data_IF_841097213177
#
_entry.id   IF_841097213177
#
_cell.length_a   1.000
_cell.length_b   1.000
_cell.length_c   1.000
_cell.angle_alpha   90.00
_cell.angle_beta   90.00
_cell.angle_gamma   90.00
#
_symmetry.space_group_name_H-M   'P 1'
#
loop_
_entity.id
_entity.type
_entity.pdbx_description
1 polymer ?
#
# COMPACT_ATOMS: atom_id res chain seq x y z
N UNK A 1 2.46 21.84 32.73
CA UNK A 1 1.14 21.03 32.92
C UNK A 1 0.45 21.52 31.74
N UNK A 2 -0.22 19.97 31.02
CA UNK A 2 -1.08 20.47 30.27
C UNK A 2 -2.45 21.24 30.33
N UNK A 3 -2.88 21.79 29.44
CA UNK A 3 -3.74 22.86 29.84
C UNK A 3 -5.23 22.09 29.59
N UNK A 4 -5.84 21.86 30.63
CA UNK A 4 -7.48 21.05 30.33
C UNK A 4 -8.41 21.91 29.86
N UNK A 5 -9.25 22.11 29.46
CA UNK A 5 -10.06 22.79 28.37
C UNK A 5 -11.27 22.88 29.69
N UNK A 6 -11.54 23.95 30.29
CA UNK A 6 -12.25 24.49 31.26
C UNK A 6 -13.36 25.13 30.28
N UNK A 7 -14.47 24.44 31.23
CA UNK A 7 -15.85 24.70 30.49
C UNK A 7 -16.36 26.20 30.31
N UNK A 8 -15.63 26.98 31.35
CA UNK A 8 -15.72 28.19 31.28
C UNK A 8 -15.17 29.14 30.18
N UNK A 9 -14.34 28.81 29.55
CA UNK A 9 -13.49 28.90 28.22
C UNK A 9 -14.68 28.98 27.09
N UNK A 10 -15.67 27.99 27.12
CA UNK A 10 -16.42 27.57 25.84
C UNK A 10 -17.41 29.15 25.54
N UNK A 11 -17.73 29.36 24.36
CA UNK A 11 -18.59 30.37 23.75
C UNK A 11 -19.92 30.12 24.87
N UNK A 12 -20.83 30.60 25.25
CA UNK A 12 -21.91 30.88 25.94
C UNK A 12 -23.19 30.08 24.69
N UNK A 13 -22.82 28.70 25.61
CA UNK A 13 -24.15 27.73 25.03
C UNK A 13 -23.54 26.18 24.89
N UNK A 14 -22.44 25.76 25.81
CA UNK A 14 -22.14 24.50 26.18
C UNK A 14 -21.47 23.61 25.28
N UNK A 15 -21.69 23.85 23.97
CA UNK A 15 -21.38 22.76 22.70
C UNK A 15 -19.58 22.47 23.46
N UNK A 16 -19.43 21.51 24.09
CA UNK A 16 -17.77 21.37 23.91
C UNK A 16 -17.75 20.52 22.55
N UNK A 17 -16.64 21.10 21.83
CA UNK A 17 -15.78 20.64 20.63
C UNK A 17 -15.73 19.39 21.13
N UNK A 18 -16.08 18.42 19.29
CA UNK A 18 -15.52 17.17 19.15
C UNK A 18 -14.34 16.91 19.09
N UNK A 19 -13.92 15.54 19.46
CA UNK A 19 -12.65 15.16 19.18
C UNK A 19 -12.14 15.04 17.56
N UNK A 20 -11.35 16.05 16.85
CA UNK A 20 -10.79 15.85 15.50
C UNK A 20 -10.57 14.54 15.04
N UNK A 21 -10.35 13.68 15.43
CA UNK A 21 -9.98 12.42 15.15
C UNK A 21 -10.91 11.40 15.52
N UNK A 22 -11.90 11.29 16.43
CA UNK A 22 -12.98 10.07 17.10
C UNK A 22 -14.54 10.54 17.10
N UNK A 23 -14.64 12.30 16.85
CA UNK A 23 -15.95 12.42 17.54
C UNK A 23 -16.48 12.50 18.90
N UNK A 24 -15.74 12.50 19.75
CA UNK A 24 -15.86 11.86 21.06
C UNK A 24 -15.77 13.34 21.73
N UNK A 25 -16.12 14.25 22.97
CA UNK A 25 -16.29 14.77 23.21
C UNK A 25 -14.97 15.42 23.50
N UNK A 26 -14.39 16.62 23.25
CA UNK A 26 -13.09 17.08 23.75
C UNK A 26 -12.71 17.51 24.90
N UNK A 27 -11.32 17.26 25.91
CA UNK A 27 -11.15 17.06 26.84
C UNK A 27 -9.92 18.33 26.97
N UNK A 28 -9.19 18.48 25.51
CA UNK A 28 -8.18 19.44 25.58
C UNK A 28 -7.95 19.69 24.22
N UNK A 29 -6.71 20.58 23.83
CA UNK A 29 -6.50 21.12 22.44
C UNK A 29 -5.07 21.72 21.92
N UNK A 30 -4.74 21.64 20.89
CA UNK A 30 -3.09 21.89 20.29
C UNK A 30 -3.35 23.23 20.98
N UNK A 31 -1.89 23.44 21.61
CA UNK A 31 -1.65 24.68 22.28
C UNK A 31 -0.97 25.44 21.20
N UNK A 32 -0.65 24.98 20.05
CA UNK A 32 -0.30 26.29 19.04
C UNK A 32 -1.24 26.81 17.91
N UNK A 33 -2.21 26.21 17.54
CA UNK A 33 -2.98 26.46 16.46
C UNK A 33 -4.70 26.64 17.58
N UNK A 34 -4.52 26.21 19.06
CA UNK A 34 -5.61 26.24 19.74
C UNK A 34 -7.15 26.11 18.92
N UNK A 35 -7.36 25.72 17.81
CA UNK A 35 -8.72 24.84 17.21
C UNK A 35 -8.92 23.91 16.83
N UNK A 36 -7.61 22.88 17.31
CA UNK A 36 -7.90 21.44 16.79
C UNK A 36 -8.03 20.85 18.39
N UNK A 37 -8.55 19.96 18.79
CA UNK A 37 -9.19 19.50 19.80
C UNK A 37 -9.85 18.30 20.28
N UNK A 38 -9.11 17.62 21.09
CA UNK A 38 -8.96 15.93 21.39
C UNK A 38 -10.08 15.51 22.92
N UNK A 39 -9.64 14.68 22.07
CA UNK A 39 -11.09 13.52 23.56
C UNK A 39 -10.09 13.36 24.58
N UNK A 40 -8.91 13.05 24.38
CA UNK A 40 -7.57 12.93 25.44
C UNK A 40 -6.12 13.14 24.92
N UNK A 41 -5.16 13.07 25.96
CA UNK A 41 -3.69 13.33 25.51
C UNK A 41 -2.61 12.27 24.39
N UNK A 42 -3.66 11.00 24.53
CA UNK A 42 -3.07 10.08 23.51
C UNK A 42 -3.78 10.00 22.41
N UNK A 43 -4.78 10.78 21.95
CA UNK A 43 -5.43 11.57 21.09
C UNK A 43 -4.43 13.17 20.12
N UNK A 44 -4.05 13.69 21.16
CA UNK A 44 -3.19 14.45 20.91
C UNK A 44 -1.46 14.44 20.69
N UNK A 45 -1.55 13.61 21.48
CA UNK A 45 0.31 12.62 21.00
C UNK A 45 0.42 12.04 19.72
N UNK A 46 -0.67 11.38 19.51
CA UNK A 46 -0.52 10.43 18.32
C UNK A 46 -0.50 11.70 17.32
N UNK A 47 -1.58 12.61 16.94
CA UNK A 47 -1.75 13.45 15.88
C UNK A 47 -0.47 14.38 15.54
N UNK A 48 -0.26 14.42 16.85
CA UNK A 48 1.35 15.77 16.98
C UNK A 48 2.35 14.90 16.23
N UNK A 49 2.27 13.77 16.29
CA UNK A 49 3.85 13.23 16.16
C UNK A 49 3.58 12.92 14.37
N UNK A 50 2.21 12.62 14.31
CA UNK A 50 1.98 11.50 12.90
C UNK A 50 2.14 13.20 11.65
N UNK A 51 0.70 13.80 12.04
CA UNK A 51 0.00 14.67 11.26
C UNK A 51 0.17 16.43 11.14
N UNK A 52 -0.06 16.34 12.76
CA UNK A 52 -0.64 17.92 12.91
C UNK A 52 0.09 18.63 12.80
N UNK A 53 1.38 18.72 13.04
CA UNK A 53 2.69 19.72 12.99
C UNK A 53 3.07 19.73 11.33
N UNK A 54 2.78 19.19 10.74
CA UNK A 54 2.57 20.07 9.14
C UNK A 54 1.64 20.33 8.74
N UNK A 55 0.26 20.53 9.34
CA UNK A 55 -1.03 21.18 8.69
C UNK A 55 -1.22 22.10 9.93
N UNK A 56 -1.12 22.23 11.03
CA UNK A 56 -1.15 23.18 12.36
C UNK A 56 -1.47 24.51 12.35
N UNK A 57 -0.68 25.04 10.80
CA UNK A 57 -0.77 26.52 10.61
C UNK A 57 -2.34 26.57 9.26
N UNK A 58 -2.72 25.71 8.32
CA UNK A 58 -3.54 25.75 7.08
C UNK A 58 -4.96 25.27 8.00
N UNK A 59 -4.60 24.34 9.09
CA UNK A 59 -5.79 23.92 9.89
C UNK A 59 -6.03 25.59 10.92
N UNK A 60 -5.54 26.54 11.36
CA UNK A 60 -5.56 27.30 12.01
C UNK A 60 -6.28 28.46 11.28
N UNK A 61 -5.74 28.42 9.85
CA UNK A 61 -6.29 29.49 8.75
C UNK A 61 -7.46 29.15 8.51
N UNK A 62 -7.84 27.81 8.36
CA UNK A 62 -9.27 27.28 7.95
C UNK A 62 -10.21 27.52 8.73
N UNK A 63 -9.81 27.05 10.45
CA UNK A 63 -10.86 27.64 11.38
C UNK A 63 -10.48 28.88 12.09
N UNK A 64 -10.46 29.65 11.25
CA UNK A 64 -9.99 31.33 11.46
C UNK A 64 -11.01 31.50 11.62
N UNK A 65 -11.59 32.51 12.52
CA UNK A 65 -12.51 34.14 12.65
C UNK A 65 -11.90 34.71 11.82
N UNK A 66 -12.29 34.75 9.96
CA UNK A 66 -11.88 36.22 9.44
C UNK A 66 -12.86 36.95 9.82
N UNK A 67 -12.15 38.66 9.10
CA UNK A 67 -13.03 39.64 9.31
C UNK A 67 -13.90 39.86 8.02
N UNK A 68 -15.03 40.47 8.83
CA UNK A 68 -15.78 40.09 7.97
C UNK A 68 -15.39 40.97 6.09
N UNK A 69 -15.69 40.08 5.16
CA UNK A 69 -15.12 40.94 4.12
C UNK A 69 -15.84 42.23 3.63
N UNK A 70 -15.06 42.93 3.00
CA UNK A 70 -15.94 44.62 2.97
C UNK A 70 -16.54 44.46 1.57
N UNK A 71 -16.03 43.38 0.64
CA UNK A 71 -16.58 43.87 -0.26
C UNK A 71 -16.81 42.16 -0.91
N UNK A 72 -18.04 42.03 -2.00
CA UNK A 72 -18.36 40.34 -2.26
C UNK A 72 -17.24 39.75 -3.24
N UNK A 73 -16.30 40.64 -3.82
CA UNK A 73 -15.07 39.95 -4.21
C UNK A 73 -14.06 39.32 -3.39
N UNK A 74 -14.09 40.47 -2.03
CA UNK A 74 -12.78 39.67 -0.88
C UNK A 74 -13.76 38.34 -0.22
N UNK A 75 -15.12 38.27 0.14
CA UNK A 75 -15.67 37.13 0.22
C UNK A 75 -15.41 35.91 -0.42
N UNK A 76 -15.33 36.19 -2.10
CA UNK A 76 -15.42 34.68 -3.27
C UNK A 76 -14.17 34.32 -3.21
N UNK A 77 -13.29 35.29 -2.89
CA UNK A 77 -11.84 35.15 -2.98
C UNK A 77 -11.00 34.51 -1.16
N UNK A 78 -12.01 34.73 -0.16
CA UNK A 78 -11.49 34.16 1.13
C UNK A 78 -12.25 32.79 0.87
N UNK A 79 -13.36 32.29 0.57
CA UNK A 79 -14.10 31.25 0.23
C UNK A 79 -13.11 30.21 -0.63
N UNK A 80 -12.65 30.98 -2.17
CA UNK A 80 -11.39 30.29 -2.43
C UNK A 80 -10.79 29.76 -2.37
N UNK A 81 -9.92 30.36 -1.29
CA UNK A 81 -8.20 30.47 -0.81
C UNK A 81 -8.88 28.91 0.60
N UNK A 82 -10.04 29.42 1.42
CA UNK A 82 -10.08 28.28 2.30
C UNK A 82 -10.80 26.88 1.81
N UNK A 83 -10.99 27.04 0.35
CA UNK A 83 -11.20 25.21 -0.19
C UNK A 83 -10.24 24.77 -0.72
N UNK A 84 -9.22 25.55 -1.39
CA UNK A 84 -8.03 25.33 -1.82
C UNK A 84 -6.97 24.98 -0.63
N UNK A 85 -7.12 25.44 0.33
CA UNK A 85 -5.77 25.24 1.95
C UNK A 85 -6.78 23.87 2.20
N UNK A 86 -7.83 23.31 1.87
CA UNK A 86 -8.71 22.37 2.98
C UNK A 86 -8.55 21.26 1.52
N UNK A 87 -8.50 21.13 0.27
CA UNK A 87 -7.84 20.72 -0.43
C UNK A 87 -6.61 20.27 -0.17
N UNK A 88 -5.67 21.01 -0.06
CA UNK A 88 -4.49 20.77 0.02
C UNK A 88 -3.84 19.85 1.11
N UNK A 89 -4.69 20.24 3.04
CA UNK A 89 -4.33 19.78 3.82
C UNK A 89 -5.33 17.99 3.77
N UNK A 90 -6.44 17.45 2.29
CA UNK A 90 -6.81 16.28 2.32
C UNK A 90 -5.45 15.67 1.64
N UNK A 91 -5.01 16.16 0.70
CA UNK A 91 -3.52 15.43 -0.17
C UNK A 91 -2.25 15.07 0.20
N UNK A 92 -2.19 16.20 1.72
CA UNK A 92 -1.43 15.72 2.65
C UNK A 92 -2.01 14.53 3.10
N UNK A 93 -2.97 14.39 3.75
CA UNK A 93 -3.43 13.69 4.67
C UNK A 93 -3.48 12.58 3.95
N UNK A 94 -3.88 12.08 2.83
CA UNK A 94 -4.30 11.25 1.90
C UNK A 94 -2.81 10.31 2.10
N UNK A 95 -1.84 11.34 1.70
CA UNK A 95 -0.14 10.91 1.14
C UNK A 95 0.74 10.39 2.65
N UNK A 96 -0.10 11.23 3.95
CA UNK A 96 0.49 10.63 4.93
C UNK A 96 0.08 9.45 5.65
N UNK A 97 -1.30 9.33 5.40
CA UNK A 97 -1.78 7.80 5.59
C UNK A 97 -1.53 6.85 5.05
N UNK A 98 -1.10 7.22 3.46
CA UNK A 98 -0.72 5.50 2.78
C UNK A 98 0.70 5.45 3.56
N UNK A 99 1.98 6.90 3.86
CA UNK A 99 3.03 6.36 4.33
C UNK A 99 3.32 5.56 5.34
N UNK A 100 2.00 6.04 6.36
CA UNK A 100 2.07 5.21 7.47
C UNK A 100 1.47 4.03 7.84
N UNK A 101 0.86 3.33 7.00
CA UNK A 101 0.20 2.23 6.41
C UNK A 101 1.54 1.43 5.76
N UNK A 102 2.23 1.97 4.84
CA UNK A 102 3.32 1.55 4.56
C UNK A 102 4.46 1.10 5.51
N UNK A 103 4.18 1.80 6.53
CA UNK A 103 5.46 1.79 7.65
C UNK A 103 5.51 0.63 8.65
N UNK A 104 3.80 0.30 8.51
CA UNK A 104 3.19 -1.14 9.00
C UNK A 104 2.62 -0.05 10.87
N UNK A 105 3.02 1.13 10.70
CA UNK A 105 2.28 2.17 11.55
C UNK A 105 0.88 2.91 11.56
N UNK A 106 -0.23 1.66 11.90
CA UNK A 106 -1.20 1.61 11.62
C UNK A 106 -2.42 2.85 12.97
N UNK A 107 -1.17 3.07 13.57
CA UNK A 107 -1.85 3.74 15.09
C UNK A 107 -1.37 5.38 14.94
N UNK A 108 -0.17 5.65 13.53
CA UNK A 108 0.17 7.03 13.28
C UNK A 108 -0.45 7.42 12.00
N UNK A 109 -1.35 6.17 11.21
CA UNK A 109 -1.77 6.64 9.90
C UNK A 109 -3.20 6.96 10.53
N UNK A 110 -3.53 7.10 11.24
CA UNK A 110 -4.94 7.36 12.32
C UNK A 110 -5.55 8.44 12.19
N UNK A 111 -5.10 9.52 12.66
CA UNK A 111 -5.17 10.79 12.53
C UNK A 111 -5.81 11.61 11.51
N UNK A 112 -4.48 11.07 10.17
CA UNK A 112 -4.27 11.68 8.49
C UNK A 112 -5.46 10.97 8.36
N UNK A 113 -6.05 9.48 8.04
CA UNK A 113 -7.30 9.05 7.85
C UNK A 113 -8.26 9.77 7.91
N UNK A 114 -8.64 10.28 9.36
CA UNK A 114 -9.79 10.49 10.03
C UNK A 114 -10.12 11.77 9.22
N UNK A 115 -8.85 13.07 9.59
CA UNK A 115 -8.99 14.20 8.92
C UNK A 115 -9.36 14.24 7.55
N UNK A 116 -8.59 13.67 6.31
CA UNK A 116 -8.93 13.70 5.12
C UNK A 116 -10.68 13.31 4.92
N UNK A 117 -11.00 11.95 5.86
CA UNK A 117 -12.18 11.58 5.63
C UNK A 117 -13.46 12.51 5.98
N UNK A 118 -12.85 13.51 7.46
CA UNK A 118 -13.52 14.77 7.70
C UNK A 118 -14.02 15.74 7.00
N UNK A 119 -12.54 16.06 6.69
CA UNK A 119 -12.42 17.48 5.38
C UNK A 119 -13.40 17.04 4.35
N UNK A 120 -13.18 15.41 3.79
CA UNK A 120 -14.04 15.26 2.72
C UNK A 120 -15.80 15.64 2.78
N UNK A 121 -16.39 15.14 4.06
CA UNK A 121 -17.05 15.36 4.22
C UNK A 121 -17.48 16.39 4.48
N UNK A 122 -16.69 17.66 4.78
CA UNK A 122 -17.34 19.03 4.97
C UNK A 122 -17.13 19.87 3.76
N UNK A 123 -16.15 19.57 2.77
CA UNK A 123 -16.05 20.10 1.56
C UNK A 123 -17.43 19.81 0.39
N UNK A 124 -17.79 18.25 0.88
CA UNK A 124 -18.89 17.34 -0.02
C UNK A 124 -20.36 16.95 0.70
N UNK A 125 -20.94 16.55 -0.06
CA UNK A 125 -22.24 15.45 0.36
C UNK A 125 -21.52 14.87 1.62
N UNK A 126 -21.58 14.04 3.00
CA UNK A 126 -21.28 12.82 3.23
C UNK A 126 -21.80 11.57 2.04
N UNK A 127 -22.66 12.01 1.22
CA UNK A 127 -22.97 11.05 0.31
C UNK A 127 -22.08 11.01 -0.97
N UNK A 128 -21.51 11.95 -0.71
CA UNK A 128 -20.75 12.06 -2.62
C UNK A 128 -19.86 11.03 -3.00
N UNK A 129 -19.74 10.82 -4.00
CA UNK A 129 -18.16 10.03 -4.72
C UNK A 129 -17.04 10.52 -3.74
N UNK A 130 -17.21 11.17 -3.96
CA UNK A 130 -15.11 11.92 -3.48
C UNK A 130 -14.96 11.27 -1.76
N UNK A 131 -16.08 11.11 -1.51
CA UNK A 131 -16.18 10.29 0.03
C UNK A 131 -15.59 8.93 -0.06
N UNK A 132 -15.87 8.02 -1.12
CA UNK A 132 -15.25 6.72 -1.16
C UNK A 132 -13.95 6.72 -0.79
N UNK A 133 -13.13 7.24 -1.84
CA UNK A 133 -11.73 7.32 -1.41
C UNK A 133 -11.00 7.34 -0.14
N UNK A 134 -11.13 8.27 0.78
CA UNK A 134 -11.04 8.79 1.90
C UNK A 134 -11.49 7.73 3.21
N UNK A 135 -12.81 7.08 2.55
CA UNK A 135 -13.36 6.33 3.77
C UNK A 135 -12.71 4.72 3.71
N UNK A 136 -12.38 4.47 2.13
CA UNK A 136 -11.78 3.52 1.83
C UNK A 136 -10.28 3.26 2.47
N UNK A 137 -10.03 4.26 3.18
CA UNK A 137 -8.00 4.82 3.98
C UNK A 137 -8.33 4.20 5.42
N UNK A 138 -9.63 4.92 5.73
CA UNK A 138 -10.41 4.86 7.36
C UNK A 138 -10.76 3.18 7.70
N UNK A 139 -11.16 3.10 6.54
CA UNK A 139 -11.49 1.25 6.84
C UNK A 139 -10.27 0.63 6.27
N UNK A 140 -9.06 0.81 5.80
CA UNK A 140 -7.72 0.10 5.92
C UNK A 140 -7.13 0.41 7.01
N UNK A 141 -7.13 1.22 7.84
CA UNK A 141 -6.47 1.63 9.45
C UNK A 141 -6.76 1.27 10.12
N UNK A 142 -8.58 1.05 9.93
CA UNK A 142 -9.17 -0.10 11.46
C UNK A 142 -8.73 -1.73 11.31
N UNK A 143 -8.51 -1.66 9.75
CA UNK A 143 -8.15 -3.22 9.37
C UNK A 143 -6.87 -3.30 10.08
N UNK A 144 -6.14 -2.77 9.63
CA UNK A 144 -4.32 -2.87 10.00
C UNK A 144 -4.08 -2.58 11.61
N UNK A 145 -5.41 -1.84 12.13
CA UNK A 145 -5.53 -1.78 13.79
C UNK A 145 -5.86 -3.01 14.66
N UNK A 146 -6.40 -4.08 13.85
CA UNK A 146 -7.07 -4.99 14.17
C UNK A 146 -8.86 -5.01 14.04
N UNK A 147 -9.03 -4.15 13.90
CA UNK A 147 -10.53 -3.33 14.45
C UNK A 147 -11.04 -4.13 13.07
N UNK A 148 -11.33 -5.32 12.86
CA UNK A 148 -12.33 -5.61 11.64
C UNK A 148 -13.79 -5.24 11.78
N UNK A 149 -13.97 -5.01 13.18
CA UNK A 149 -15.97 -4.62 12.92
C UNK A 149 -15.76 -3.22 12.22
N UNK A 150 -14.88 -2.32 12.94
CA UNK A 150 -15.51 -0.67 12.32
C UNK A 150 -14.64 -0.80 10.97
N UNK A 151 -14.09 -1.75 10.66
CA UNK A 151 -13.42 -2.12 8.98
C UNK A 151 -14.84 -2.08 8.19
N UNK A 152 -15.13 -3.06 8.98
CA UNK A 152 -16.70 -3.47 8.07
C UNK A 152 -17.48 -2.20 7.72
N UNK A 153 -17.44 -1.59 8.92
CA UNK A 153 -18.56 -0.77 9.07
C UNK A 153 -18.40 0.40 8.05
N UNK A 154 -17.06 0.83 7.82
CA UNK A 154 -16.89 1.57 6.71
C UNK A 154 -16.64 1.19 5.25
N UNK A 155 -16.72 -0.24 5.57
CA UNK A 155 -17.07 -0.76 4.44
C UNK A 155 -17.94 -0.73 3.46
N UNK A 156 -18.55 -1.18 4.20
CA UNK A 156 -20.35 -0.95 4.18
C UNK A 156 -21.29 0.88 4.09
N UNK A 157 -20.48 1.52 4.43
CA UNK A 157 -20.70 2.79 4.07
C UNK A 157 -20.27 2.95 2.75
N UNK A 158 -18.97 3.16 2.57
CA UNK A 158 -18.52 3.00 1.21
C UNK A 158 -19.52 2.54 -0.21
N UNK A 159 -19.95 1.01 0.17
CA UNK A 159 -20.53 0.22 -0.72
C UNK A 159 -21.87 1.01 -0.76
N UNK A 160 -22.45 1.43 0.03
CA UNK A 160 -23.67 2.09 0.14
C UNK A 160 -23.55 3.06 -0.74
N UNK A 161 -22.59 4.10 -0.50
CA UNK A 161 -22.80 5.44 -1.49
C UNK A 161 -22.42 5.20 -2.60
N UNK A 162 -21.36 3.76 -2.74
CA UNK A 162 -21.36 3.27 -4.27
C UNK A 162 -22.48 3.30 -5.19
N UNK A 163 -23.19 2.71 -4.44
CA UNK A 163 -24.84 2.61 -5.25
C UNK A 163 -26.18 3.33 -5.21
N UNK A 164 -25.39 4.62 -5.17
CA UNK A 164 -26.09 5.67 -5.20
C UNK A 164 -25.85 6.38 -6.40
N UNK A 165 -24.55 5.68 -7.53
CA UNK A 165 -23.92 6.09 -8.96
C UNK A 165 -23.82 5.37 -9.37
N UNK A 166 -24.86 5.91 -11.02
CA UNK A 166 -24.83 4.72 -11.99
C UNK A 166 -22.92 4.66 -12.76
N UNK A 167 -22.54 5.47 -12.85
CA UNK A 167 -21.32 5.34 -13.23
C UNK A 167 -20.52 5.98 -12.43
N UNK A 168 -18.58 5.08 -11.73
CA UNK A 168 -17.66 5.50 -10.84
C UNK A 168 -16.71 5.35 -11.74
N UNK A 169 -15.63 6.29 -11.61
CA UNK A 169 -14.36 6.21 -12.31
C UNK A 169 -13.46 4.74 -11.94
N UNK A 170 -13.12 4.43 -12.45
CA UNK A 170 -12.63 2.94 -12.74
C UNK A 170 -11.37 2.88 -11.06
N UNK A 171 -10.51 4.03 -11.11
CA UNK A 171 -9.59 4.13 -9.73
C UNK A 171 -10.66 4.34 -8.70
N UNK A 172 -12.08 4.68 -8.58
CA UNK A 172 -12.51 4.24 -6.78
C UNK A 172 -12.94 3.33 -7.44
N UNK A 173 -13.47 2.43 -8.46
CA UNK A 173 -14.27 1.21 -8.32
C UNK A 173 -13.09 0.13 -7.69
N UNK A 174 -12.04 0.21 -8.46
CA UNK A 174 -10.51 -0.48 -8.23
C UNK A 174 -10.53 -0.50 -6.59
N UNK A 175 -10.32 0.75 -6.01
CA UNK A 175 -9.95 0.47 -4.27
C UNK A 175 -11.43 0.13 -3.63
N UNK A 176 -12.27 0.44 -3.94
CA UNK A 176 -13.28 -0.10 -3.01
C UNK A 176 -13.77 -1.40 -3.51
N UNK A 177 -13.30 -2.17 -4.36
CA UNK A 177 -13.10 -3.62 -4.46
C UNK A 177 -11.95 -4.27 -4.05
N UNK A 178 -10.99 -3.70 -3.72
CA UNK A 178 -9.93 -3.92 -2.86
C UNK A 178 -10.01 -3.75 -1.38
N UNK A 179 -10.78 -2.70 -0.66
CA UNK A 179 -11.37 -2.35 0.11
C UNK A 179 -11.94 -3.87 0.17
N UNK A 180 -13.26 -4.02 0.04
CA UNK A 180 -14.16 -4.92 0.21
C UNK A 180 -13.27 -6.35 0.18
N UNK A 181 -12.50 -7.04 -0.82
CA UNK A 181 -11.76 -8.32 -0.51
C UNK A 181 -11.08 -8.22 0.60
N UNK A 182 -10.31 -7.11 1.07
CA UNK A 182 -9.57 -7.54 2.12
C UNK A 182 -10.28 -7.81 3.46
N UNK A 183 -11.06 -6.50 3.72
CA UNK A 183 -11.72 -7.08 4.93
C UNK A 183 -13.28 -8.19 4.94
N UNK A 184 -13.33 -8.62 3.69
CA UNK A 184 -13.98 -9.91 3.96
C UNK A 184 -13.07 -11.09 4.03
N UNK A 185 -11.84 -10.88 3.60
CA UNK A 185 -10.36 -11.82 3.81
C UNK A 185 -10.32 -12.02 5.34
N UNK A 186 -10.15 -10.76 6.08
CA UNK A 186 -9.59 -10.73 7.52
C UNK A 186 -11.01 -11.34 8.27
N UNK A 187 -12.51 -11.25 7.38
CA UNK A 187 -13.44 -11.78 8.24
C UNK A 187 -14.20 -13.23 7.79
N UNK A 188 -12.49 -13.91 7.33
CA UNK A 188 -12.35 -15.26 6.99
C UNK A 188 -13.70 -15.48 5.43
N UNK A 189 -14.28 -14.43 4.96
CA UNK A 189 -15.42 -14.84 3.76
C UNK A 189 -14.70 -14.86 2.55
N UNK A 190 -14.05 -16.03 2.59
CA UNK A 190 -12.74 -16.38 1.07
C UNK A 190 -13.91 -16.23 -0.44
N UNK A 191 -14.87 -16.81 -0.05
CA UNK A 191 -15.66 -16.93 -1.17
C UNK A 191 -16.15 -15.57 -2.04
N UNK A 192 -16.79 -14.70 -1.07
CA UNK A 192 -17.05 -12.81 -1.50
C UNK A 192 -15.75 -12.44 -1.51
N UNK A 193 -14.28 -12.72 -0.93
CA UNK A 193 -13.37 -12.05 -1.44
C UNK A 193 -12.52 -12.12 -2.64
N UNK A 194 -12.93 -13.53 -2.71
CA UNK A 194 -12.94 -13.96 -4.29
C UNK A 194 -13.47 -12.91 -5.24
N UNK A 195 -14.46 -12.85 -5.47
CA UNK A 195 -15.36 -11.98 -6.18
C UNK A 195 -14.73 -11.04 -5.96
N UNK A 196 -14.47 -10.26 -5.02
CA UNK A 196 -14.32 -8.91 -5.01
C UNK A 196 -12.92 -8.36 -5.73
N UNK A 197 -11.88 -9.49 -5.41
CA UNK A 197 -10.14 -9.67 -6.04
C UNK A 197 -10.20 -9.74 -7.47
N UNK A 198 -11.46 -10.53 -7.86
CA UNK A 198 -11.71 -10.79 -9.57
C UNK A 198 -12.45 -9.72 -10.15
N UNK A 199 -12.98 -8.77 -9.53
CA UNK A 199 -13.57 -7.32 -10.01
C UNK A 199 -12.30 -6.52 -9.87
N UNK A 200 -11.77 -6.74 -8.80
CA UNK A 200 -10.65 -5.68 -8.78
C UNK A 200 -9.59 -5.88 -9.53
N UNK A 201 -8.95 -7.04 -10.45
CA UNK A 201 -7.97 -6.81 -11.57
C UNK A 201 -9.21 -6.82 -12.90
N UNK A 202 -10.55 -7.01 -12.79
CA UNK A 202 -10.89 -6.65 -14.14
C UNK A 202 -10.69 -5.00 -14.34
N UNK A 203 -10.97 -4.59 -13.17
CA UNK A 203 -11.28 -2.88 -12.96
C UNK A 203 -9.89 -2.25 -13.24
N UNK A 204 -8.92 -3.23 -12.78
CA UNK A 204 -7.52 -2.22 -12.75
C UNK A 204 -7.04 -2.78 -14.41
N UNK A 205 -7.54 -3.90 -15.12
CA UNK A 205 -6.76 -4.18 -16.32
C UNK A 205 -7.43 -3.57 -17.19
N UNK A 206 -9.02 -2.45 -17.08
CA UNK A 206 -9.64 -2.02 -17.82
C UNK A 206 -9.00 -0.26 -17.56
N UNK A 207 -8.62 0.05 -16.71
CA UNK A 207 -7.99 1.28 -16.15
C UNK A 207 -6.68 1.68 -16.27
N UNK A 208 -5.41 0.79 -16.46
CA UNK A 208 -4.28 0.42 -16.78
C UNK A 208 -3.69 -0.47 -17.94
N UNK A 209 -4.61 -1.92 -18.06
CA UNK A 209 -3.87 -1.99 -19.17
C UNK A 209 -3.48 -3.59 -18.17
N UNK A 210 -3.36 -4.66 -18.90
CA UNK A 210 -2.91 -5.52 -18.50
C UNK A 210 -1.70 -5.81 -18.74
N UNK A 211 -0.52 -5.11 -19.00
CA UNK A 211 0.97 -5.27 -19.13
C UNK A 211 1.96 -4.72 -17.81
N UNK A 212 0.49 -3.60 -17.41
CA UNK A 212 1.25 -2.67 -16.07
C UNK A 212 1.08 -3.30 -15.40
N UNK A 213 2.41 -2.39 -14.28
CA UNK A 213 2.94 -3.04 -12.75
C UNK A 213 1.57 -3.30 -11.79
N UNK A 214 0.57 -2.01 -12.04
CA UNK A 214 -0.40 -2.19 -10.95
C UNK A 214 -1.31 -3.43 -11.15
N UNK A 215 -1.57 -3.99 -11.90
CA UNK A 215 -1.33 -5.64 -11.94
C UNK A 215 -1.00 -6.60 -11.14
N UNK A 216 -0.09 -5.88 -10.42
CA UNK A 216 0.40 -7.02 -9.97
C UNK A 216 -0.22 -7.75 -8.43
N UNK A 217 -0.54 -6.64 -7.84
CA UNK A 217 -1.42 -6.58 -6.15
C UNK A 217 -2.63 -7.04 -6.53
N UNK A 218 -3.35 -7.00 -7.62
CA UNK A 218 -4.70 -7.87 -7.95
C UNK A 218 -4.48 -9.10 -8.01
N UNK A 219 -3.63 -9.67 -8.65
CA UNK A 219 -3.38 -11.04 -8.50
C UNK A 219 -2.84 -11.79 -7.91
N UNK A 220 -1.92 -11.07 -7.31
CA UNK A 220 -1.63 -11.36 -5.65
C UNK A 220 -2.71 -12.01 -4.50
N UNK A 221 -3.45 -10.54 -4.65
CA UNK A 221 -4.79 -11.13 -3.54
C UNK A 221 -5.92 -11.94 -3.99
N UNK A 222 -6.02 -12.16 -5.52
CA UNK A 222 -6.64 -12.79 -6.52
C UNK A 222 -6.50 -14.32 -5.98
N UNK A 223 -5.08 -14.53 -5.95
CA UNK A 223 -4.25 -15.73 -5.73
C UNK A 223 -4.02 -16.03 -4.28
N UNK A 224 -4.35 -15.53 -3.42
CA UNK A 224 -3.97 -15.44 -1.99
C UNK A 224 -5.51 -16.58 -1.18
N UNK A 225 -6.48 -15.75 -1.71
CA UNK A 225 -8.10 -15.53 -2.00
C UNK A 225 -8.41 -17.24 -2.26
N UNK A 226 -7.88 -17.80 -3.48
CA UNK A 226 -8.07 -19.28 -4.27
C UNK A 226 -7.52 -20.07 -3.54
N UNK A 227 -6.09 -19.84 -2.86
CA UNK A 227 -5.45 -20.87 -2.48
C UNK A 227 -6.62 -20.83 -1.30
N UNK A 228 -6.85 -20.09 -0.74
CA UNK A 228 -7.93 -20.58 0.71
C UNK A 228 -8.93 -20.93 0.58
N UNK A 229 -9.54 -21.24 -0.64
CA UNK A 229 -10.43 -21.80 -1.25
C UNK A 229 -10.30 -23.10 -1.62
N UNK A 230 -9.10 -23.79 -1.56
CA UNK A 230 -8.05 -25.06 -1.81
C UNK A 230 -8.22 -24.91 -3.48
N UNK A 231 -7.84 -23.98 -4.11
CA UNK A 231 -8.37 -23.88 -5.57
C UNK A 231 -6.25 -23.80 -5.68
N UNK A 232 -5.72 -24.52 -5.21
CA UNK A 232 -3.86 -24.58 -5.89
C UNK A 232 -3.85 -23.80 -7.19
N UNK A 233 -3.87 -24.74 -8.48
CA UNK A 233 -3.41 -24.43 -9.69
C UNK A 233 -4.18 -22.83 -9.83
N UNK A 234 -4.90 -22.37 -9.64
CA UNK A 234 -6.07 -20.28 -9.87
C UNK A 234 -4.94 -19.70 -8.76
N UNK A 235 -4.42 -20.29 -8.23
CA UNK A 235 -3.93 -19.83 -7.11
C UNK A 235 -2.16 -19.39 -7.79
N UNK A 236 -1.28 -20.47 -8.26
CA UNK A 236 -0.20 -20.78 -8.42
C UNK A 236 -0.43 -19.42 -9.87
N UNK A 237 -1.09 -19.83 -10.85
CA UNK A 237 -1.23 -18.91 -11.61
C UNK A 237 -1.25 -17.54 -11.82
N UNK A 238 -1.52 -17.17 -10.39
CA UNK A 238 -1.95 -15.69 -9.90
C UNK A 238 -0.42 -15.13 -9.43
N UNK A 239 -0.67 -15.69 -8.82
CA UNK A 239 0.80 -16.06 -8.12
C UNK A 239 2.14 -15.62 -9.24
N UNK A 240 2.32 -16.53 -10.27
CA UNK A 240 2.97 -16.26 -11.25
C UNK A 240 2.97 -15.06 -12.39
N UNK A 241 1.54 -14.16 -12.22
CA UNK A 241 1.31 -13.26 -13.14
C UNK A 241 1.87 -11.94 -11.85
N UNK A 242 1.55 -12.19 -10.79
CA UNK A 242 1.75 -11.51 -10.04
C UNK A 242 3.67 -10.88 -10.39
N UNK A 243 4.11 -12.22 -9.67
CA UNK A 243 5.65 -12.28 -9.97
C UNK A 243 6.44 -12.08 -10.92
N UNK A 244 5.66 -12.13 -12.23
CA UNK A 244 6.22 -11.71 -13.94
C UNK A 244 6.38 -10.37 -13.72
N UNK A 245 4.72 -9.50 -13.19
CA UNK A 245 4.92 -8.27 -13.58
C UNK A 245 5.81 -7.53 -12.60
N UNK A 246 5.98 -7.89 -11.39
CA UNK A 246 7.08 -6.97 -10.95
C UNK A 246 8.85 -7.43 -10.92
N UNK A 247 8.81 -8.76 -11.18
CA UNK A 247 10.22 -8.97 -11.68
C UNK A 247 10.58 -8.10 -12.87
N UNK A 248 9.44 -8.06 -13.99
CA UNK A 248 10.17 -7.51 -15.27
C UNK A 248 10.41 -5.98 -15.28
N UNK A 249 9.51 -5.64 -14.17
CA UNK A 249 9.81 -4.26 -13.37
C UNK A 249 10.92 -3.87 -12.92
N UNK A 250 11.47 -4.26 -11.82
CA UNK A 250 12.62 -4.57 -11.11
C UNK A 250 13.85 -4.91 -11.97
N UNK A 251 13.67 -5.48 -12.82
CA UNK A 251 14.45 -5.49 -13.68
C UNK A 251 14.87 -4.78 -14.84
N UNK A 252 13.83 -4.11 -15.18
CA UNK A 252 13.77 -3.07 -16.12
C UNK A 252 14.43 -1.49 -15.51
N UNK A 253 13.92 -1.48 -14.40
CA UNK A 253 14.76 -0.13 -13.74
C UNK A 253 16.30 -0.66 -12.94
N UNK A 254 16.64 -1.77 -13.18
CA UNK A 254 17.99 -2.19 -12.61
C UNK A 254 18.75 -1.95 -13.79
N UNK A 255 18.27 -2.30 -14.96
CA UNK A 255 19.04 -2.22 -16.10
C UNK A 255 19.25 -0.76 -16.66
N UNK A 256 18.35 0.10 -16.35
CA UNK A 256 18.09 1.57 -16.45
C UNK A 256 18.72 2.24 -15.88
N UNK A 257 19.41 1.38 -14.51
CA UNK A 257 20.05 2.64 -13.14
C UNK A 257 18.99 3.46 -12.46
N UNK A 258 17.87 3.79 -13.01
CA UNK A 258 17.13 4.53 -12.47
C UNK A 258 16.43 4.73 -11.26
N UNK A 259 16.81 4.21 -9.93
CA UNK A 259 16.13 3.81 -8.95
C UNK A 259 17.07 3.38 -7.78
N UNK A 260 18.39 3.58 -7.60
CA UNK A 260 19.45 4.07 -6.48
C UNK A 260 18.98 5.31 -6.59
N UNK A 261 18.49 5.46 -5.43
CA UNK A 261 18.11 6.86 -4.49
C UNK A 261 17.31 8.20 -5.83
N UNK A 262 16.33 8.15 -5.65
CA UNK A 262 15.42 8.69 -5.80
C UNK A 262 15.40 9.69 -4.51
N UNK A 263 16.21 10.99 -4.40
CA UNK A 263 16.51 11.90 -3.07
C UNK A 263 15.05 11.75 -2.59
N UNK A 264 14.58 11.84 -1.63
CA UNK A 264 13.82 12.29 -0.31
C UNK A 264 13.02 13.21 -1.17
N UNK A 265 13.81 14.48 -2.14
CA UNK A 265 13.13 15.58 -2.82
C UNK A 265 12.65 14.84 -3.74
N UNK A 266 13.11 14.01 -4.70
CA UNK A 266 12.79 13.59 -6.09
C UNK A 266 11.45 12.59 -5.62
N UNK A 267 11.38 12.25 -4.44
CA UNK A 267 10.16 11.58 -4.24
C UNK A 267 8.89 12.47 -3.35
N UNK A 268 9.57 13.69 -3.20
CA UNK A 268 8.58 14.74 -2.65
C UNK A 268 7.52 15.34 -3.47
N UNK A 269 8.46 15.57 -4.75
CA UNK A 269 7.95 16.47 -5.94
C UNK A 269 6.91 15.56 -7.25
N UNK A 270 7.29 14.19 -6.96
CA UNK A 270 6.61 13.72 -8.20
C UNK A 270 5.83 12.54 -7.90
N UNK A 271 4.38 13.46 -8.12
CA UNK A 271 3.32 11.94 -7.53
C UNK A 271 2.76 10.45 -8.53
N UNK A 272 3.70 10.11 -10.14
CA UNK A 272 3.84 9.60 -10.52
C UNK A 272 4.91 7.94 -9.59
N UNK A 273 6.15 8.60 -9.15
CA UNK A 273 7.03 8.18 -8.41
C UNK A 273 6.68 8.01 -7.39
N UNK A 274 5.87 8.81 -6.41
CA UNK A 274 5.40 8.45 -5.29
C UNK A 274 4.33 6.99 -5.30
N UNK A 275 3.37 7.19 -6.12
CA UNK A 275 2.40 5.86 -6.47
C UNK A 275 2.68 4.87 -6.89
N UNK A 276 4.39 5.01 -7.79
CA UNK A 276 5.20 3.92 -7.82
C UNK A 276 6.02 2.74 -6.46
N UNK A 277 6.61 4.29 -5.90
CA UNK A 277 6.95 3.48 -4.44
C UNK A 277 5.82 2.92 -3.68
N UNK A 278 5.11 3.84 -3.66
CA UNK A 278 3.42 3.18 -3.12
C UNK A 278 3.07 1.86 -3.39
N UNK A 279 2.93 1.51 -4.57
CA UNK A 279 2.82 -0.07 -5.08
C UNK A 279 4.10 -0.76 -5.00
N UNK A 280 5.38 -0.50 -5.03
CA UNK A 280 6.16 -1.31 -4.75
C UNK A 280 6.54 -1.46 -3.25
N UNK A 281 6.21 -0.98 -2.18
CA UNK A 281 5.88 -1.26 -0.77
C UNK A 281 5.01 -2.22 -0.98
N UNK A 282 3.66 -2.18 -1.14
CA UNK A 282 2.26 -2.81 -0.84
C UNK A 282 2.80 -4.21 -1.68
N UNK A 283 3.45 -4.23 -2.56
CA UNK A 283 3.68 -5.41 -3.49
C UNK A 283 4.58 -6.42 -2.74
N UNK A 284 5.50 -5.69 -1.73
CA UNK A 284 6.27 -6.25 -0.79
C UNK A 284 5.34 -6.97 0.02
N UNK A 285 4.80 -6.09 0.64
CA UNK A 285 4.00 -7.08 1.63
C UNK A 285 2.49 -8.32 1.06
N UNK A 286 2.34 -8.35 -0.19
CA UNK A 286 1.17 -9.03 -0.97
C UNK A 286 2.78 -10.31 -1.13
N UNK A 287 3.93 -10.29 -1.46
CA UNK A 287 5.13 -10.76 -1.75
C UNK A 287 5.43 -11.84 -0.07
N UNK A 288 5.11 -11.02 0.39
CA UNK A 288 5.36 -11.83 2.48
C UNK A 288 4.03 -12.57 2.31
N UNK A 289 2.88 -12.04 1.88
CA UNK A 289 1.66 -13.17 2.33
C UNK A 289 1.96 -14.59 1.32
N UNK A 290 2.41 -14.21 0.27
CA UNK A 290 2.63 -15.61 -1.07
C UNK A 290 3.04 -16.23 -0.56
N UNK A 291 4.86 -15.81 0.17
CA UNK A 291 5.61 -16.48 0.59
C UNK A 291 5.72 -17.32 1.81
N UNK A 292 4.78 -16.67 2.55
CA UNK A 292 4.12 -17.44 4.03
C UNK A 292 2.97 -18.72 3.72
N UNK A 293 2.17 -18.43 2.69
CA UNK A 293 1.61 -19.57 2.09
C UNK A 293 1.77 -20.17 1.40
N UNK A 294 2.73 -20.17 0.64
CA UNK A 294 3.42 -21.25 -0.48
C UNK A 294 4.34 -22.22 0.29
N UNK A 295 4.97 -21.56 1.44
CA UNK A 295 5.93 -22.55 2.13
C UNK A 295 4.94 -23.77 2.77
N UNK A 296 3.99 -23.42 2.75
CA UNK A 296 2.64 -24.02 3.34
C UNK A 296 2.54 -25.31 2.87
N UNK A 297 2.75 -25.16 1.13
CA UNK A 297 2.32 -26.23 0.42
C UNK A 297 2.66 -27.01 0.53
N UNK A 298 2.85 -28.60 0.10
CA UNK A 298 4.20 -29.72 -0.20
C UNK A 298 4.52 -29.58 -1.72
N UNK A 299 6.32 -30.18 -1.71
CA UNK A 299 6.91 -29.85 -2.70
C UNK A 299 6.16 -30.05 -3.97
N UNK A 300 6.15 -29.35 -5.44
CA UNK A 300 5.98 -29.40 -6.31
C UNK A 300 6.24 -28.47 -7.61
N UNK A 301 7.01 -29.23 -8.56
CA UNK A 301 6.99 -28.31 -9.67
C UNK A 301 6.94 -26.86 -9.65
N UNK A 302 5.62 -26.93 -9.77
CA UNK A 302 4.66 -25.36 -9.79
C UNK A 302 5.32 -24.75 -8.61
N UNK A 303 5.37 -25.14 -7.42
CA UNK A 303 5.32 -24.43 -6.21
C UNK A 303 7.05 -24.09 -6.15
N UNK A 304 7.68 -24.93 -6.65
CA UNK A 304 9.44 -24.60 -6.54
C UNK A 304 8.85 -23.58 -7.57
N UNK A 305 8.70 -23.52 -8.86
CA UNK A 305 8.84 -22.29 -9.36
C UNK A 305 8.42 -20.83 -8.79
N UNK A 306 7.17 -20.91 -8.00
CA UNK A 306 7.07 -19.51 -7.76
C UNK A 306 7.56 -19.04 -6.04
N UNK A 307 7.58 -20.51 -6.00
CA UNK A 307 8.93 -19.83 -4.62
C UNK A 307 10.37 -19.46 -4.99
N UNK A 308 10.77 -19.65 -5.80
CA UNK A 308 11.99 -19.68 -6.54
C UNK A 308 11.80 -17.58 -7.10
N UNK A 309 10.73 -17.53 -7.45
CA UNK A 309 10.44 -15.97 -8.38
C UNK A 309 10.36 -15.29 -7.31
N UNK A 310 9.43 -15.57 -5.78
CA UNK A 310 9.31 -14.93 -4.85
C UNK A 310 10.46 -14.57 -4.07
N UNK A 311 11.52 -15.60 -4.09
CA UNK A 311 12.54 -15.46 -3.36
C UNK A 311 13.42 -14.36 -4.59
N UNK A 312 13.84 -14.41 -6.28
CA UNK A 312 14.29 -13.40 -6.53
C UNK A 312 14.14 -12.07 -6.61
N UNK A 313 12.49 -11.71 -6.18
CA UNK A 313 11.90 -10.58 -5.63
C UNK A 313 12.59 -10.07 -4.34
N UNK A 314 12.11 -10.93 -3.43
CA UNK A 314 12.99 -10.58 -2.17
C UNK A 314 14.45 -9.99 -2.22
N UNK A 315 15.53 -11.36 -2.95
CA UNK A 315 16.75 -10.35 -2.91
C UNK A 315 16.96 -9.51 -4.13
N UNK A 316 16.29 -9.05 -4.91
CA UNK A 316 16.04 -7.68 -5.30
C UNK A 316 15.32 -6.62 -4.35
N UNK A 317 14.76 -7.00 -3.92
CA UNK A 317 14.20 -5.84 -2.63
C UNK A 317 15.51 -5.22 -1.92
N UNK A 318 16.34 -6.63 -1.52
CA UNK A 318 17.20 -6.14 -0.35
C UNK A 318 18.91 -5.37 -0.80
N UNK A 319 18.56 -5.75 -2.47
CA UNK A 319 19.80 -4.74 -3.39
C UNK A 319 19.55 -4.23 -3.53
N UNK A 320 17.75 -3.14 -3.64
CA UNK A 320 17.26 -1.69 -3.60
C UNK A 320 17.29 -0.79 -2.63
N UNK A 321 17.22 -1.74 -1.56
CA UNK A 321 17.30 -1.37 0.01
C UNK A 321 18.81 -0.25 0.26
N UNK A 322 19.37 -1.35 -0.77
CA UNK A 322 20.94 -1.01 -0.11
C UNK A 322 21.99 -1.78 1.15
N UNK A 323 20.80 -2.95 0.76
CA UNK A 323 21.20 -3.71 1.94
C UNK A 323 21.96 -5.31 1.45
N UNK A 324 22.85 -5.67 0.18
CA UNK A 324 22.92 -6.82 -0.26
C UNK A 324 23.63 -7.49 0.37
N UNK A 325 24.23 -7.35 1.68
CA UNK A 325 24.15 -8.62 2.66
C UNK A 325 23.29 -9.33 2.47
N UNK A 326 21.88 -8.80 3.06
CA UNK A 326 20.79 -9.83 3.54
C UNK A 326 20.26 -10.31 1.96
N UNK A 327 20.51 -10.07 0.61
CA UNK A 327 20.20 -10.44 -0.41
C UNK A 327 20.64 -11.91 -0.24
N UNK A 328 21.87 -12.20 -0.20
CA UNK A 328 22.90 -13.30 -0.02
C UNK A 328 22.13 -14.93 0.37
N UNK A 329 21.12 -14.32 1.35
CA UNK A 329 20.14 -15.39 1.83
C UNK A 329 18.95 -15.57 0.91
N UNK A 330 18.73 -15.30 0.27
CA UNK A 330 17.09 -15.35 -0.37
C UNK A 330 17.88 -15.52 -1.88
N UNK A 331 19.19 -15.32 -2.11
CA UNK A 331 19.70 -15.65 -3.48
C UNK A 331 19.98 -17.18 -3.26
N UNK A 332 20.49 -17.28 -2.11
CA UNK A 332 21.43 -19.16 -2.48
C UNK A 332 19.82 -19.72 -1.93
N UNK A 333 18.75 -19.81 -1.23
CA UNK A 333 17.34 -20.37 -1.40
C UNK A 333 16.90 -20.27 -2.64
N UNK A 334 17.10 -19.19 -3.25
CA UNK A 334 16.62 -19.21 -4.70
C UNK A 334 17.19 -20.14 -5.97
N UNK A 335 18.52 -20.06 -5.67
CA UNK A 335 18.89 -20.98 -6.24
C UNK A 335 19.17 -22.42 -5.91
N UNK A 336 18.60 -23.16 -4.49
CA UNK A 336 18.28 -24.40 -4.21
C UNK A 336 16.61 -24.54 -5.02
N UNK A 337 15.75 -23.67 -4.93
CA UNK A 337 14.73 -24.16 -5.42
C UNK A 337 14.34 -24.08 -7.26
N UNK A 338 15.37 -23.38 -7.84
CA UNK A 338 15.69 -23.61 -9.01
C UNK A 338 16.18 -25.14 -9.29
N UNK A 339 16.78 -25.76 -8.16
CA UNK A 339 17.60 -26.52 -8.66
C UNK A 339 16.22 -27.69 -8.66
N UNK A 340 15.49 -27.43 -7.97
CA UNK A 340 14.65 -28.37 -8.04
C UNK A 340 13.13 -28.06 -8.70
N UNK A 341 13.55 -27.28 -9.50
CA UNK A 341 12.15 -27.11 -10.96
C UNK A 341 12.31 -27.76 -12.09
N UNK A 342 14.13 -28.43 -11.67
CA UNK A 342 15.15 -29.11 -12.67
C UNK A 342 13.99 -30.24 -12.84
N UNK A 343 13.14 -31.23 -12.67
CA UNK A 343 13.09 -32.14 -12.84
C UNK A 343 12.20 -32.36 -13.78
N UNK A 344 11.48 -31.55 -14.44
CA UNK A 344 10.90 -31.05 -15.35
C UNK A 344 11.92 -30.37 -16.35
N UNK A 345 11.28 -30.66 -17.74
CA UNK A 345 12.10 -30.18 -18.67
C UNK A 345 11.61 -28.68 -19.14
N UNK A 346 10.92 -28.37 -18.58
CA UNK A 346 10.12 -26.92 -18.49
C UNK A 346 10.22 -25.66 -17.57
N UNK A 347 11.37 -25.90 -17.22
CA UNK A 347 12.33 -24.81 -17.01
C UNK A 347 12.32 -23.75 -17.73
N UNK A 348 11.92 -22.89 -18.37
CA UNK A 348 12.53 -22.10 -18.97
C UNK A 348 13.42 -21.34 -19.21
N UNK A 349 14.36 -21.02 -20.40
CA UNK A 349 15.56 -19.86 -20.19
C UNK A 349 15.26 -18.77 -19.90
N UNK A 350 13.68 -18.36 -19.43
CA UNK A 350 13.61 -17.41 -18.49
C UNK A 350 13.86 -17.53 -17.14
N UNK A 351 13.91 -18.55 -16.70
CA UNK A 351 14.78 -18.60 -15.07
C UNK A 351 16.15 -18.73 -14.97
N UNK A 352 16.73 -19.11 -15.75
CA UNK A 352 18.40 -19.28 -15.96
C UNK A 352 18.71 -17.19 -16.43
N UNK A 353 17.80 -16.82 -17.24
CA UNK A 353 17.63 -15.63 -17.59
C UNK A 353 17.87 -14.24 -15.96
N UNK A 354 16.93 -14.62 -15.44
CA UNK A 354 16.24 -13.83 -14.16
C UNK A 354 17.80 -14.26 -13.36
N UNK A 355 17.75 -15.40 -12.95
CA UNK A 355 19.00 -15.73 -12.22
C UNK A 355 20.35 -15.31 -12.40
N UNK A 356 20.67 -14.97 -13.66
CA UNK A 356 22.25 -14.20 -14.34
C UNK A 356 21.89 -12.86 -13.91
N UNK A 357 20.85 -12.09 -14.16
CA UNK A 357 20.31 -10.76 -13.59
C UNK A 357 20.30 -10.57 -12.17
N UNK A 358 19.85 -11.51 -11.56
CA UNK A 358 19.75 -10.98 -9.90
C UNK A 358 21.09 -11.65 -9.25
N UNK A 359 21.78 -13.07 -9.63
CA UNK A 359 22.73 -13.09 -9.21
C UNK A 359 23.76 -12.39 -9.39
N UNK A 360 24.29 -12.37 -10.71
CA UNK A 360 25.23 -12.48 -11.32
C UNK A 360 26.16 -13.28 -11.90
N UNK A 361 26.87 -13.21 -12.97
CA UNK A 361 28.04 -14.11 -13.08
C UNK A 361 28.48 -14.90 -11.92
N UNK A 362 29.74 -13.74 -11.45
CA UNK A 362 30.22 -13.55 -10.73
C UNK A 362 29.99 -14.27 -9.21
N UNK A 363 28.57 -14.13 -8.87
CA UNK A 363 28.17 -14.74 -7.77
C UNK A 363 27.72 -16.34 -7.86
N UNK A 364 27.60 -16.55 -9.37
CA UNK A 364 27.70 -18.18 -9.81
C UNK A 364 28.47 -18.87 -9.47
N UNK A 365 29.36 -18.48 -10.09
CA UNK A 365 30.43 -18.68 -10.67
C UNK A 365 31.69 -18.77 -8.68
N UNK A 366 31.36 -17.94 -8.26
CA UNK A 366 31.66 -17.85 -6.32
C UNK A 366 30.83 -19.17 -5.82
N UNK A 367 29.61 -19.48 -6.40
CA UNK A 367 29.19 -20.66 -5.37
C UNK A 367 29.43 -21.72 -5.76
N UNK A 368 29.45 -21.84 -7.13
CA UNK A 368 29.98 -23.33 -7.61
C UNK A 368 31.53 -23.39 -6.99
N UNK A 369 32.68 -22.70 -7.33
CA UNK A 369 33.63 -22.99 -6.31
C UNK A 369 33.61 -23.12 -5.10
N UNK A 370 32.65 -22.79 -4.42
CA UNK A 370 32.80 -23.12 -2.89
C UNK A 370 31.61 -24.02 -2.66
N UNK A 371 30.98 -25.02 -3.33
CA UNK A 371 30.49 -25.92 -3.01
C UNK A 371 30.61 -27.51 -3.51
N UNK A 372 31.92 -27.26 -4.02
CA UNK A 372 32.99 -28.14 -4.70
C UNK A 372 31.72 -30.05 -4.33
N UNK A 373 31.34 -30.18 -5.44
CA UNK A 373 30.88 -31.76 -5.28
C UNK A 373 30.19 -32.04 -6.57
N UNK A 374 30.13 -33.27 -6.56
CA UNK A 374 30.33 -33.49 -8.43
C UNK A 374 28.98 -33.54 -9.25
N UNK A 375 28.76 -32.78 -10.19
CA UNK A 375 27.33 -32.19 -10.95
C UNK A 375 26.79 -31.89 -10.47
N UNK A 376 26.83 -30.70 -9.11
CA UNK A 376 25.64 -29.98 -9.20
C UNK A 376 24.77 -29.04 -10.25
N UNK A 377 23.92 -29.09 -9.74
CA UNK A 377 22.63 -28.16 -11.04
C UNK A 377 23.55 -26.56 -11.50
N UNK A 378 23.71 -25.91 -10.38
CA UNK A 378 24.64 -24.70 -10.66
C UNK A 378 26.04 -25.16 -11.55
N UNK A 379 26.12 -26.12 -12.13
CA UNK A 379 27.76 -25.86 -12.51
C UNK A 379 26.63 -26.51 -14.21
N UNK A 380 26.39 -26.85 -14.19
CA UNK A 380 24.89 -27.16 -15.55
C UNK A 380 23.84 -25.82 -15.62
N UNK A 381 23.94 -25.06 -15.24
CA UNK A 381 23.81 -23.34 -15.27
C UNK A 381 24.17 -22.46 -15.65
N UNK A 382 25.72 -22.56 -15.28
CA UNK A 382 26.94 -22.02 -15.75
C UNK A 382 27.39 -22.59 -17.41
N UNK A 383 27.15 -23.72 -17.46
CA UNK A 383 27.34 -24.11 -18.90
C UNK A 383 25.97 -24.05 -20.27
N UNK A 384 24.89 -23.67 -19.42
CA UNK A 384 23.91 -22.93 -20.29
C UNK A 384 23.49 -21.60 -20.18
N UNK A 385 24.02 -21.19 -19.09
CA UNK A 385 24.31 -19.48 -19.42
C UNK A 385 26.01 -19.44 -20.16
N UNK A 386 26.79 -20.06 -20.82
CA UNK A 386 28.20 -19.88 -21.04
C UNK A 386 27.21 -20.73 -22.69
N UNK A 387 26.47 -20.92 -23.16
CA UNK A 387 25.90 -21.86 -24.17
C UNK A 387 25.06 -20.88 -24.87
N UNK A 388 24.42 -19.94 -24.01
CA UNK A 388 23.15 -18.92 -24.18
C UNK A 388 23.90 -17.61 -25.02
N UNK A 389 24.96 -17.63 -24.16
CA UNK A 389 26.45 -16.06 -24.65
C UNK A 389 27.41 -16.36 -25.66
N UNK A 390 27.51 -17.19 -26.38
CA UNK A 390 27.93 -18.20 -28.04
C UNK A 390 27.07 -17.71 -28.53
#
# INVERSE_FOLDING_TARGET
MPKRLHELALPKGNITPDCEICGKKATTKCEECRVTHYCGQEHKQVDAISFHKTVCDKMKYIKAEHLLPFTETDRIALEENIMKTKQEVMSIAETTTRKWLLERKPVNAYPSAMICWNMACEMESPNSEEVILPICQVAEVFLKLGETEAATEYMVQASWISQNYETLPPVVLAKLHRLRGIVLMANKKWSEARRSFAEFVYITAVEYGITNIRMGIPYGLLGVSLLKLGNVPGAMASFHKMADKWLDFLLSQFKEKLMRTATENDMANDKNIQELEFQYLEGKFVFEQMYEVVRGIPMHPETDLINFKILCFQAMCRIREGIPKDSIVFKEEALVAATRTRQDSAVSNSCVSLLTEVLGEDYLLKWDKKNKRPRTVATKYLEKIQAINV
#
